data_IF_762894274251
#
_entry.id   IF_762894274251
#
_cell.length_a   1.000
_cell.length_b   1.000
_cell.length_c   1.000
_cell.angle_alpha   90.00
_cell.angle_beta   90.00
_cell.angle_gamma   90.00
#
_symmetry.space_group_name_H-M   'P 1'
#
loop_
_entity.id
_entity.type
_entity.pdbx_description
1 polymer ?
#
# COMPACT_ATOMS: atom_id res chain seq x y z
N UNK A 1 -49.39 20.80 -4.32
CA UNK A 1 -48.93 20.32 -4.90
C UNK A 1 -47.57 20.37 -4.75
N UNK A 2 -46.86 19.85 -3.46
CA UNK A 2 -45.66 20.53 -3.25
C UNK A 2 -44.68 19.25 -4.07
N UNK A 3 -43.87 20.06 -4.96
CA UNK A 3 -43.42 18.92 -5.91
C UNK A 3 -41.95 18.75 -5.48
N UNK A 4 -41.44 17.25 -5.18
CA UNK A 4 -40.19 16.99 -4.72
C UNK A 4 -38.69 17.12 -5.64
N UNK A 5 -38.70 18.16 -6.47
CA UNK A 5 -38.30 17.97 -7.41
C UNK A 5 -37.01 18.09 -7.30
N UNK A 6 -36.69 19.65 -6.60
CA UNK A 6 -35.20 19.91 -6.27
C UNK A 6 -34.14 19.03 -5.52
N UNK A 7 -35.37 18.22 -3.82
CA UNK A 7 -35.20 17.57 -2.69
C UNK A 7 -34.23 16.51 -3.43
N UNK A 8 -35.44 15.60 -4.42
CA UNK A 8 -34.75 14.84 -5.28
C UNK A 8 -33.75 14.84 -5.94
N UNK A 9 -33.53 15.97 -6.74
CA UNK A 9 -32.38 15.97 -8.00
C UNK A 9 -31.26 16.09 -7.09
N UNK A 10 -30.98 17.19 -5.71
CA UNK A 10 -30.14 16.76 -4.85
C UNK A 10 -29.78 15.40 -4.24
N UNK A 11 -30.29 14.64 -4.21
CA UNK A 11 -29.96 13.38 -3.60
C UNK A 11 -29.76 12.57 -4.68
N UNK A 12 -29.87 12.08 -6.08
CA UNK A 12 -29.15 12.04 -7.25
C UNK A 12 -28.05 12.19 -7.25
N UNK A 13 -27.45 13.66 -7.30
CA UNK A 13 -26.40 14.52 -7.66
C UNK A 13 -25.22 13.68 -6.50
N UNK A 14 -25.56 14.04 -4.86
CA UNK A 14 -24.91 13.43 -3.88
C UNK A 14 -24.21 11.74 -4.76
N UNK A 15 -25.67 10.98 -4.74
CA UNK A 15 -25.40 9.47 -4.92
C UNK A 15 -24.42 9.32 -5.98
N UNK A 16 -24.36 10.27 -7.75
CA UNK A 16 -23.94 10.27 -8.87
C UNK A 16 -22.09 10.80 -7.96
N UNK A 17 -22.04 11.63 -7.45
CA UNK A 17 -20.46 12.13 -7.48
C UNK A 17 -19.98 10.98 -6.38
N UNK A 18 -20.87 10.22 -5.41
CA UNK A 18 -20.37 9.02 -4.52
C UNK A 18 -19.86 8.05 -5.29
N UNK A 19 -20.42 7.78 -6.42
CA UNK A 19 -20.48 6.40 -7.58
C UNK A 19 -18.88 6.68 -7.99
N UNK A 20 -18.74 8.20 -8.60
CA UNK A 20 -17.70 9.28 -9.19
C UNK A 20 -16.60 8.94 -8.39
N UNK A 21 -16.26 9.75 -7.25
CA UNK A 21 -15.61 9.54 -6.22
C UNK A 21 -15.26 8.35 -6.19
N UNK A 22 -15.79 6.94 -6.01
CA UNK A 22 -15.64 5.74 -6.27
C UNK A 22 -15.16 4.76 -6.99
N UNK A 23 -14.49 5.88 -8.26
CA UNK A 23 -13.72 5.39 -9.44
C UNK A 23 -12.21 5.20 -8.78
N UNK A 24 -11.64 4.37 -9.07
CA UNK A 24 -10.67 4.18 -8.06
C UNK A 24 -9.43 4.63 -8.33
N UNK A 25 -8.01 4.67 -7.45
CA UNK A 25 -6.97 4.94 -7.65
C UNK A 25 -6.43 4.07 -9.34
N UNK A 26 -6.05 4.34 -9.99
CA UNK A 26 -5.18 3.65 -11.46
C UNK A 26 -3.94 2.69 -10.57
N UNK A 27 -4.37 1.66 -9.81
CA UNK A 27 -3.41 1.17 -9.16
C UNK A 27 -3.39 -0.78 -9.56
N UNK A 28 -2.32 -1.55 -9.66
CA UNK A 28 -2.58 -2.63 -10.24
C UNK A 28 -3.24 -3.57 -9.36
N UNK A 29 -4.62 -4.32 -10.20
CA UNK A 29 -5.22 -5.12 -10.28
C UNK A 29 -4.89 -5.80 -9.21
N UNK A 30 -5.67 -5.44 -8.35
CA UNK A 30 -5.60 -6.92 -6.76
C UNK A 30 -6.73 -5.15 -5.87
N UNK A 31 -7.37 -6.81 -5.26
CA UNK A 31 -8.24 -5.71 -4.17
C UNK A 31 -8.11 -4.77 -3.19
N UNK A 32 -8.07 -3.85 -3.23
CA UNK A 32 -7.39 -2.50 -2.43
C UNK A 32 -7.17 -3.21 -1.03
N UNK A 33 -5.93 -3.99 -0.69
CA UNK A 33 -5.42 -4.59 0.46
C UNK A 33 -4.39 -3.53 1.13
N UNK A 34 -5.34 -2.42 2.22
CA UNK A 34 -5.25 -1.00 2.86
C UNK A 34 -5.01 -2.40 4.07
N UNK A 35 -3.80 -2.44 5.07
CA UNK A 35 -3.70 -2.59 6.17
C UNK A 35 -4.12 -1.71 6.99
N UNK A 36 -5.09 -1.34 7.66
CA UNK A 36 -5.82 0.16 8.92
C UNK A 36 -4.39 0.28 9.50
N UNK A 37 -3.89 0.91 9.98
CA UNK A 37 -2.11 1.25 11.25
C UNK A 37 -2.58 1.61 12.50
N UNK A 38 -4.53 1.24 12.31
CA UNK A 38 -4.72 1.25 13.90
C UNK A 38 -3.50 0.19 14.99
N UNK A 39 -3.02 0.30 15.58
CA UNK A 39 -2.26 -0.09 16.71
C UNK A 39 -3.04 -0.21 17.25
N UNK A 40 -3.72 -1.12 18.02
CA UNK A 40 -3.99 -0.98 19.42
C UNK A 40 -3.16 -1.18 20.11
N UNK A 41 -3.42 -0.47 21.48
CA UNK A 41 -2.36 -0.19 22.52
C UNK A 41 -2.49 -1.75 23.36
N UNK A 42 -2.15 -2.89 22.31
CA UNK A 42 -2.11 -4.16 22.90
C UNK A 42 -0.33 -5.10 22.87
N UNK A 43 -0.02 -4.97 23.77
CA UNK A 43 1.34 -5.82 23.86
C UNK A 43 1.04 -7.00 22.59
N UNK A 44 2.11 -6.76 21.72
CA UNK A 44 2.46 -7.40 20.79
C UNK A 44 2.50 -9.08 21.23
N UNK A 45 2.80 -9.31 22.44
CA UNK A 45 2.83 -10.87 23.06
C UNK A 45 1.87 -11.21 23.77
N UNK A 46 0.72 -10.53 24.04
CA UNK A 46 -0.82 -10.94 24.54
C UNK A 46 -1.81 -11.37 23.33
N UNK A 47 -1.69 -10.64 21.67
CA UNK A 47 -2.38 -10.95 20.98
C UNK A 47 -3.25 -12.21 20.52
N UNK A 48 -4.05 -12.57 19.98
CA UNK A 48 -4.28 -13.75 19.47
C UNK A 48 -3.13 -14.13 17.69
N UNK A 49 -2.52 -15.37 18.16
CA UNK A 49 -1.41 -15.88 17.49
C UNK A 49 -2.67 -16.00 15.87
N UNK A 50 -1.88 -15.31 14.78
CA UNK A 50 -2.08 -15.51 13.21
C UNK A 50 -2.49 -16.82 12.92
N UNK A 51 -3.82 -16.87 12.19
CA UNK A 51 -4.38 -18.23 11.95
C UNK A 51 -3.53 -18.07 10.60
N UNK A 52 -4.29 -19.60 9.48
CA UNK A 52 -3.84 -19.42 8.46
C UNK A 52 -4.69 -18.86 7.57
N UNK A 53 -5.87 -18.85 7.85
CA UNK A 53 -7.02 -17.92 7.34
C UNK A 53 -6.49 -16.31 7.37
N UNK A 54 -5.74 -15.81 8.30
CA UNK A 54 -5.27 -14.39 8.10
C UNK A 54 -4.17 -14.55 6.94
N UNK A 55 -3.33 -15.19 6.73
CA UNK A 55 -2.30 -15.38 5.55
C UNK A 55 -2.77 -15.25 4.31
N UNK A 56 -4.04 -16.32 4.23
CA UNK A 56 -4.93 -16.21 2.62
C UNK A 56 -5.71 -14.98 2.97
N UNK A 57 -5.88 -13.96 3.35
CA UNK A 57 -6.50 -12.94 3.39
C UNK A 57 -5.67 -12.17 3.08
N UNK A 58 -4.30 -11.68 3.79
CA UNK A 58 -3.29 -10.59 3.30
C UNK A 58 -2.24 -11.90 2.62
N UNK A 59 -1.82 -12.14 1.62
CA UNK A 59 -0.45 -12.86 1.20
C UNK A 59 0.73 -12.05 1.95
N UNK A 60 1.87 -12.82 2.25
CA UNK A 60 2.78 -12.13 2.42
C UNK A 60 3.59 -11.39 1.47
N UNK A 61 3.36 -11.55 0.22
CA UNK A 61 3.98 -11.01 -0.55
C UNK A 61 3.42 -9.33 -0.73
N UNK A 62 2.12 -9.28 -0.39
CA UNK A 62 1.26 -7.70 -0.57
C UNK A 62 1.60 -7.46 0.64
N UNK A 63 1.54 -7.95 1.76
CA UNK A 63 1.54 -7.35 3.45
C UNK A 63 2.76 -6.12 3.32
N UNK A 64 3.68 -5.90 2.55
CA UNK A 64 4.34 -5.01 2.75
C UNK A 64 4.04 -3.90 1.79
N UNK A 65 3.89 -4.19 0.46
CA UNK A 65 3.11 -3.26 -0.33
C UNK A 65 1.78 -2.25 0.37
N UNK A 66 1.23 -3.26 0.72
CA UNK A 66 -0.15 -2.97 1.85
C UNK A 66 0.18 -1.78 2.87
N UNK A 67 1.21 -2.07 3.64
CA UNK A 67 1.27 -1.03 4.73
C UNK A 67 2.24 0.09 4.40
N UNK A 68 2.83 0.00 3.23
CA UNK A 68 3.22 1.23 2.40
C UNK A 68 1.98 2.32 2.12
N UNK A 69 1.47 1.51 1.41
CA UNK A 69 -0.39 2.41 1.40
C UNK A 69 -0.59 3.01 2.28
N UNK A 70 -0.80 2.12 3.15
CA UNK A 70 -1.46 2.65 4.39
C UNK A 70 -0.77 3.89 5.21
N UNK A 71 0.48 4.50 4.81
CA UNK A 71 1.26 5.32 5.23
C UNK A 71 1.45 6.53 4.56
N UNK A 72 0.60 6.04 3.19
CA UNK A 72 0.47 6.99 2.01
C UNK A 72 1.60 7.18 0.89
N UNK A 73 2.11 6.10 0.95
CA UNK A 73 3.25 6.02 -0.29
C UNK A 73 2.40 5.00 -1.29
N UNK A 74 2.74 6.08 -2.78
CA UNK A 74 2.31 5.65 -3.69
C UNK A 74 3.01 4.99 -5.02
N UNK A 75 3.06 4.08 -5.61
CA UNK A 75 3.71 2.99 -6.72
C UNK A 75 4.34 4.52 -7.19
N UNK A 76 5.69 4.24 -7.64
CA UNK A 76 6.39 5.12 -8.76
C UNK A 76 6.88 6.82 -7.51
N UNK A 77 6.65 6.57 -6.05
CA UNK A 77 6.91 7.54 -5.34
C UNK A 77 7.92 7.66 -4.62
N UNK A 78 9.41 8.19 -4.95
CA UNK A 78 10.21 8.42 -4.04
C UNK A 78 10.29 8.72 -2.57
N UNK A 79 11.01 7.68 -1.56
CA UNK A 79 10.40 7.78 -0.68
C UNK A 79 11.51 8.56 0.31
N UNK A 80 11.01 9.28 0.86
CA UNK A 80 11.92 10.85 1.60
C UNK A 80 10.99 12.23 2.10
N UNK A 81 11.08 12.93 2.39
CA UNK A 81 10.16 14.50 2.63
C UNK A 81 10.78 15.62 1.89
N UNK A 82 11.99 15.98 1.38
CA UNK A 82 13.01 17.07 1.26
C UNK A 82 13.53 16.63 -0.39
N UNK A 83 13.76 15.14 -0.32
CA UNK A 83 14.63 14.03 -1.42
C UNK A 83 14.42 13.44 -1.99
N UNK A 84 12.60 13.23 -2.02
CA UNK A 84 11.99 12.07 -2.80
C UNK A 84 12.63 11.29 -3.64
N UNK A 85 13.45 10.21 -3.88
CA UNK A 85 13.85 9.22 -5.07
C UNK A 85 13.14 7.94 -5.19
N UNK A 86 13.38 7.96 -6.47
CA UNK A 86 13.10 6.39 -6.59
C UNK A 86 14.28 5.66 -6.68
N UNK A 87 14.71 5.03 -5.53
CA UNK A 87 16.35 4.09 -5.91
C UNK A 87 15.57 2.92 -5.84
N UNK A 88 16.59 2.49 -6.86
CA UNK A 88 16.61 1.19 -6.83
C UNK A 88 17.37 0.32 -6.57
N UNK A 89 17.19 -0.88 -5.37
CA UNK A 89 17.46 -1.47 -4.90
C UNK A 89 19.71 -2.08 -5.53
N UNK A 90 20.31 -1.91 -4.53
CA UNK A 90 21.90 -1.89 -4.84
C UNK A 90 21.86 -3.60 -4.68
N UNK A 91 21.98 -4.14 -5.91
CA UNK A 91 22.33 -5.43 -6.15
C UNK A 91 24.02 -5.70 -5.40
N UNK A 92 23.81 -6.78 -4.04
CA UNK A 92 25.11 -6.81 -4.13
C UNK A 92 25.63 -7.97 -4.88
N UNK A 93 26.91 -7.53 -5.34
CA UNK A 93 27.71 -8.67 -5.96
C UNK A 93 29.14 -9.08 -5.01
N UNK A 94 28.88 -10.75 -4.36
CA UNK A 94 29.63 -11.17 -3.69
C UNK A 94 30.82 -11.38 -4.40
N UNK A 95 31.80 -10.96 -3.63
CA UNK A 95 33.41 -10.93 -3.80
C UNK A 95 33.89 -12.25 -3.89
N UNK A 96 34.48 -12.88 -5.34
CA UNK A 96 34.69 -14.29 -4.99
C UNK A 96 36.04 -14.59 -4.03
N UNK A 97 36.24 -15.56 -2.96
CA UNK A 97 37.25 -15.63 -1.85
C UNK A 97 38.47 -15.71 -2.77
N UNK A 98 39.35 -15.22 -2.08
CA UNK A 98 40.85 -15.68 -2.62
C UNK A 98 41.17 -14.24 -3.47
N UNK A 99 40.32 -13.14 -3.66
CA UNK A 99 40.82 -12.06 -4.82
C UNK A 99 41.37 -10.83 -4.06
N UNK A 100 42.61 -10.53 -3.91
CA UNK A 100 43.38 -9.35 -2.96
C UNK A 100 42.58 -8.39 -3.63
N UNK A 101 42.72 -7.11 -2.33
CA UNK A 101 41.55 -5.57 -2.74
C UNK A 101 42.46 -5.55 -3.85
N UNK A 102 41.64 -4.33 -5.07
CA UNK A 102 42.21 -4.37 -6.16
C UNK A 102 42.58 -4.97 -7.29
N UNK A 103 42.23 -6.46 -7.16
CA UNK A 103 41.87 -6.87 -8.56
C UNK A 103 40.61 -7.13 -8.96
N UNK A 104 40.18 -6.82 -10.29
CA UNK A 104 39.20 -7.21 -10.76
C UNK A 104 39.22 -9.08 -11.24
N UNK A 105 38.10 -9.07 -11.05
CA UNK A 105 37.61 -10.85 -11.42
C UNK A 105 37.25 -10.52 -13.24
N UNK A 106 37.89 -10.95 -13.85
CA UNK A 106 38.08 -11.52 -15.26
C UNK A 106 36.95 -12.52 -15.66
#
# INVERSE_FOLDING_TARGET
PDLPSVEAQAVQELLQEARQSQEQPEGPSGPPIAIPLQLPDKDVATGPLPTRQDYEAVPVGQFGLAMLRGMGWSQGQGIGRTFSRVVLPLEHRPRPRGLGLGAEGA
#
